data_IF_677713421034
#
_entry.id   IF_677713421034
#
_cell.length_a   1.000
_cell.length_b   1.000
_cell.length_c   1.000
_cell.angle_alpha   90.00
_cell.angle_beta   90.00
_cell.angle_gamma   90.00
#
_symmetry.space_group_name_H-M   'P 1'
#
loop_
_entity.id
_entity.type
_entity.pdbx_description
1 polymer ?
#
# COMPACT_ATOMS: atom_id res chain seq x y z
N UNK A 1 -4.36 4.40 -4.19
CA UNK A 1 -3.98 3.70 -3.13
C UNK A 1 -3.88 4.31 -2.04
N UNK A 2 -3.96 5.96 -1.94
CA UNK A 2 -3.95 6.56 -0.60
C UNK A 2 -5.04 6.33 0.02
N UNK A 3 -4.99 5.66 1.47
CA UNK A 3 -6.53 5.54 2.35
C UNK A 3 -6.30 6.68 3.24
N UNK A 4 -7.52 7.59 3.52
CA UNK A 4 -8.18 8.53 4.32
C UNK A 4 -7.50 7.98 5.57
N UNK A 5 -6.87 8.63 6.87
CA UNK A 5 -6.75 8.64 8.09
C UNK A 5 -7.96 8.30 8.84
N UNK A 6 -8.94 8.68 8.59
CA UNK A 6 -10.82 8.69 8.90
C UNK A 6 -11.78 7.64 9.05
N UNK A 7 -10.69 6.62 8.22
CA UNK A 7 -11.56 5.17 8.19
C UNK A 7 -11.32 4.29 9.26
N UNK A 8 -11.75 3.72 9.99
CA UNK A 8 -12.42 2.77 10.96
C UNK A 8 -11.08 1.78 10.55
N UNK A 9 -10.98 0.69 12.04
CA UNK A 9 -9.61 0.10 11.98
C UNK A 9 -10.07 -1.24 10.86
N UNK A 10 -11.38 -1.49 11.04
CA UNK A 10 -11.86 -2.44 10.18
C UNK A 10 -11.27 -2.33 8.45
N UNK A 11 -12.09 -1.21 8.17
CA UNK A 11 -12.34 -0.79 7.03
C UNK A 11 -10.47 -0.15 6.20
N UNK A 12 -9.75 0.30 7.34
CA UNK A 12 -8.41 0.32 7.12
C UNK A 12 -7.43 -0.93 6.74
N UNK A 13 -8.05 -2.17 7.51
CA UNK A 13 -7.45 -3.20 6.89
C UNK A 13 -7.84 -4.29 6.04
N UNK A 14 -9.31 -3.69 5.14
CA UNK A 14 -9.99 -4.47 4.00
C UNK A 14 -9.73 -3.56 2.93
N UNK A 15 -8.58 -2.89 2.68
CA UNK A 15 -8.35 -1.96 1.36
C UNK A 15 -8.22 -2.56 -0.12
N UNK A 16 -9.14 -3.00 -0.42
CA UNK A 16 -9.54 -3.64 -1.64
C UNK A 16 -8.92 -2.79 -2.96
N UNK A 17 -9.19 -1.73 -3.12
CA UNK A 17 -8.69 -0.17 -3.83
C UNK A 17 -7.29 -0.67 -4.17
N UNK A 18 -6.52 -0.98 -2.65
CA UNK A 18 -5.25 -1.10 -2.84
C UNK A 18 -4.85 -2.56 -3.49
N UNK A 19 -5.14 -3.10 -2.97
CA UNK A 19 -5.81 -4.89 -3.67
C UNK A 19 -5.35 -4.62 -5.11
N UNK A 20 -6.41 -4.03 -5.96
CA UNK A 20 -6.30 -3.87 -7.28
C UNK A 20 -5.39 -3.22 -8.00
N UNK A 21 -5.13 -2.06 -7.24
CA UNK A 21 -3.93 -0.97 -7.87
C UNK A 21 -2.83 -1.97 -7.59
N UNK A 22 -2.11 -3.02 -6.57
CA UNK A 22 -1.00 -3.57 -7.22
C UNK A 22 -0.75 -4.52 -7.97
N UNK A 23 -2.44 -5.54 -8.37
CA UNK A 23 -2.52 -6.51 -8.80
C UNK A 23 -2.72 -5.50 -10.60
N UNK A 24 -3.53 -4.67 -10.90
CA UNK A 24 -2.93 -4.62 -12.14
C UNK A 24 -1.67 -3.54 -12.62
N UNK A 25 -1.02 -3.17 -11.13
CA UNK A 25 0.25 -2.54 -12.29
C UNK A 25 1.63 -3.57 -11.86
N UNK A 26 1.33 -5.20 -11.16
CA UNK A 26 2.19 -5.85 -11.59
C UNK A 26 1.81 -6.59 -12.90
N UNK A 27 0.11 -6.59 -13.38
CA UNK A 27 -0.60 -7.27 -14.37
C UNK A 27 0.80 -6.53 -15.44
N UNK A 28 0.61 -4.92 -15.65
CA UNK A 28 1.31 -4.37 -16.70
C UNK A 28 2.64 -4.32 -16.32
N UNK A 29 3.53 -4.48 -15.21
CA UNK A 29 4.59 -4.89 -15.27
C UNK A 29 5.27 -5.95 -16.01
N UNK A 30 4.57 -7.15 -15.65
CA UNK A 30 5.05 -8.50 -16.15
C UNK A 30 4.73 -8.26 -17.70
N UNK A 31 3.47 -7.52 -18.34
CA UNK A 31 3.60 -7.34 -19.82
C UNK A 31 4.94 -6.67 -20.09
N UNK A 32 5.30 -5.47 -19.74
CA UNK A 32 6.60 -4.49 -19.82
C UNK A 32 7.72 -5.53 -20.21
N UNK A 33 8.01 -6.78 -19.29
CA UNK A 33 9.00 -7.30 -19.27
C UNK A 33 8.70 -8.37 -20.46
N UNK A 34 7.45 -8.97 -20.45
CA UNK A 34 7.19 -9.98 -22.16
C UNK A 34 8.15 -9.21 -22.87
N UNK A 35 7.53 -8.10 -23.67
CA UNK A 35 7.84 -6.92 -24.63
C UNK A 35 9.22 -6.20 -24.40
N UNK A 36 9.89 -6.88 -23.45
CA UNK A 36 11.57 -7.02 -23.50
C UNK A 36 12.35 -6.04 -22.45
N UNK A 37 11.18 -5.33 -21.18
CA UNK A 37 12.02 -4.49 -20.83
C UNK A 37 12.57 -5.24 -19.89
N UNK A 38 14.02 -4.98 -19.31
CA UNK A 38 14.89 -5.41 -18.59
C UNK A 38 14.77 -4.90 -17.20
N UNK A 39 13.94 -5.54 -16.07
CA UNK A 39 13.17 -5.71 -14.85
C UNK A 39 14.07 -6.27 -14.10
N UNK A 40 14.88 -5.16 -12.81
CA UNK A 40 15.44 -6.21 -11.64
C UNK A 40 14.46 -6.35 -10.43
N UNK A 41 13.25 -5.19 -10.30
CA UNK A 41 12.49 -5.71 -8.75
C UNK A 41 11.45 -4.52 -8.87
N UNK A 42 10.77 -4.53 -7.98
CA UNK A 42 9.48 -3.85 -7.52
C UNK A 42 9.44 -3.88 -6.30
N UNK A 43 9.24 -2.28 -5.94
CA UNK A 43 9.36 -2.08 -4.42
C UNK A 43 7.99 -1.00 -4.63
N UNK A 44 7.34 -1.55 -3.86
CA UNK A 44 5.97 -1.01 -3.35
C UNK A 44 6.43 -0.15 -2.10
N UNK A 45 5.79 1.56 -2.37
CA UNK A 45 5.62 2.19 -1.50
C UNK A 45 4.53 2.49 -0.80
N UNK A 46 4.32 1.85 0.54
CA UNK A 46 5.22 1.32 1.35
C UNK A 46 5.01 0.10 2.50
N UNK A 47 6.34 -0.33 3.46
CA UNK A 47 5.98 -1.11 4.03
C UNK A 47 4.87 -0.80 5.39
N UNK A 48 4.80 0.30 5.84
CA UNK A 48 3.89 0.77 7.00
C UNK A 48 3.59 2.22 6.59
N UNK A 49 2.16 2.78 7.10
CA UNK A 49 1.69 3.78 7.36
C UNK A 49 2.70 4.46 7.72
N UNK A 50 2.82 5.53 7.01
CA UNK A 50 4.16 6.48 7.67
C UNK A 50 3.62 8.26 7.90
N UNK A 51 4.41 9.36 7.45
CA UNK A 51 4.33 10.48 8.11
C UNK A 51 4.63 10.89 6.28
N UNK A 52 3.59 10.93 5.69
CA UNK A 52 3.61 11.72 4.30
C UNK A 52 3.56 13.24 3.78
N UNK A 53 5.32 13.35 4.06
CA UNK A 53 5.30 14.86 3.87
C UNK A 53 4.18 16.13 4.26
N UNK A 54 3.67 16.46 3.46
CA UNK A 54 2.59 17.61 4.07
C UNK A 54 1.31 17.11 4.72
N UNK A 55 1.11 16.38 4.29
CA UNK A 55 -0.30 15.77 4.37
C UNK A 55 -0.22 14.55 6.08
N UNK A 56 1.23 14.77 6.72
CA UNK A 56 1.48 13.94 7.75
C UNK A 56 0.54 12.78 7.74
N UNK A 57 0.32 12.22 9.09
CA UNK A 57 -0.69 11.17 8.94
C UNK A 57 -2.02 10.65 8.83
N UNK A 58 -2.54 11.86 7.96
CA UNK A 58 -3.62 12.19 7.38
C UNK A 58 -3.98 11.21 6.39
N UNK A 59 -2.74 10.13 5.13
CA UNK A 59 -2.75 9.67 4.08
C UNK A 59 -1.87 8.62 4.63
N UNK A 60 -2.28 7.40 4.14
CA UNK A 60 -2.09 6.39 4.24
C UNK A 60 -1.42 4.80 3.24
N UNK A 61 -0.11 4.85 2.76
CA UNK A 61 0.25 4.08 1.83
C UNK A 61 0.88 2.77 2.06
N UNK A 62 0.91 2.22 3.58
CA UNK A 62 1.18 1.35 4.23
C UNK A 62 0.63 -0.02 3.69
N UNK A 63 1.54 -0.90 3.53
CA UNK A 63 0.90 -2.42 3.53
C UNK A 63 0.62 -2.86 4.88
N UNK A 64 1.09 -2.26 6.15
CA UNK A 64 0.58 -2.48 7.06
C UNK A 64 -0.04 -1.06 7.80
N UNK A 65 -1.17 -1.40 8.48
CA UNK A 65 -1.34 -0.37 9.60
C UNK A 65 -0.74 -0.31 10.69
N UNK A 66 -0.30 0.93 10.95
CA UNK A 66 0.25 1.99 12.46
C UNK A 66 -0.93 2.02 13.51
N UNK A 67 -1.07 1.73 14.37
CA UNK A 67 -2.01 2.25 15.48
C UNK A 67 -0.97 3.62 16.07
N UNK A 68 -1.21 4.41 15.81
CA UNK A 68 -0.50 5.52 16.68
C UNK A 68 -0.51 5.85 17.84
N UNK A 69 -1.54 5.11 18.87
CA UNK A 69 -1.74 4.92 19.96
C UNK A 69 -0.49 4.15 20.72
N UNK A 70 -0.24 3.03 20.18
CA UNK A 70 0.68 2.04 20.79
C UNK A 70 1.63 1.43 19.81
N UNK A 71 2.28 1.88 18.54
CA UNK A 71 2.78 1.37 17.17
C UNK A 71 2.48 0.42 16.64
N UNK A 72 1.24 -0.35 16.98
CA UNK A 72 1.50 -1.88 16.85
C UNK A 72 1.14 -2.01 15.54
N UNK A 73 1.65 -3.11 14.48
CA UNK A 73 1.40 -3.06 13.29
C UNK A 73 0.39 -4.44 12.80
N UNK A 74 -0.78 -3.97 11.65
CA UNK A 74 -1.40 -4.70 11.11
C UNK A 74 -1.38 -4.95 9.80
N UNK A 75 -0.99 -6.01 8.87
CA UNK A 75 -1.12 -6.25 8.17
C UNK A 75 -2.19 -5.72 7.55
N UNK A 76 -2.63 -5.41 6.18
CA UNK A 76 -3.70 -5.19 5.33
C UNK A 76 -4.17 -6.16 4.25
N UNK A 77 -5.16 -6.19 3.86
CA UNK A 77 -5.33 -7.17 2.98
C UNK A 77 -4.24 -7.50 1.19
N UNK A 78 -4.26 -5.55 1.04
CA UNK A 78 -2.88 -5.60 0.29
C UNK A 78 -1.27 -5.99 0.44
N UNK A 79 -1.49 -6.94 1.81
CA UNK A 79 0.23 -7.22 1.93
C UNK A 79 0.07 -8.65 1.95
N UNK A 80 -1.06 -9.64 1.50
CA UNK A 80 -1.47 -11.06 1.18
C UNK A 80 -1.63 -10.99 -0.65
#
# INVERSE_FOLDING_TARGET
IDDPSNLTFPESLYDNNRVNFYRSYLKELKRAMNDGANVSGYLAWSVLDNFEWLLGHTSRFGLAYVDHNDLKRYFKLSAY
#
